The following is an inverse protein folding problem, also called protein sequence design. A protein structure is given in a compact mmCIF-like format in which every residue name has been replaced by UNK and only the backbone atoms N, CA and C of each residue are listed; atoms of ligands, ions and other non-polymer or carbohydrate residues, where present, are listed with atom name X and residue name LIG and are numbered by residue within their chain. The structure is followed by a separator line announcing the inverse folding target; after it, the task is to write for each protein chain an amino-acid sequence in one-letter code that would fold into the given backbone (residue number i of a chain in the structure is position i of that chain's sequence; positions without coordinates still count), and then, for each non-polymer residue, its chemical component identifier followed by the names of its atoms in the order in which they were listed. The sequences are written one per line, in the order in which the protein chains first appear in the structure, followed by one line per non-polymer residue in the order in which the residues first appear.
data_IF_465086966838
#
_entry.id   IF_465086966838
#
_cell.length_a   1.000
_cell.length_b   1.000
_cell.length_c   1.000
_cell.angle_alpha   90.00
_cell.angle_beta   90.00
_cell.angle_gamma   90.00
#
_symmetry.space_group_name_H-M   'P 1'
#
loop_
_entity.id
_entity.type
_entity.pdbx_description
1 polymer ?
#
# COMPACT_ATOMS: atom_id res chain seq x y z
N UNK A 1 -15.89 -6.34 -20.65
CA UNK A 1 -15.67 -7.26 -20.13
C UNK A 1 -14.67 -6.94 -19.27
N UNK A 2 -13.72 -6.34 -19.54
CA UNK A 2 -12.24 -6.19 -18.61
C UNK A 2 -12.69 -5.37 -17.84
N UNK A 3 -13.40 -4.03 -17.60
CA UNK A 3 -13.60 -3.00 -17.03
C UNK A 3 -14.23 -4.14 -15.83
N UNK A 4 -14.98 -4.56 -16.24
CA UNK A 4 -15.90 -5.24 -14.85
C UNK A 4 -14.93 -5.81 -14.02
N UNK A 5 -13.57 -6.61 -14.64
CA UNK A 5 -12.68 -7.63 -13.91
C UNK A 5 -12.08 -6.38 -13.08
N UNK A 6 -11.72 -5.31 -13.75
CA UNK A 6 -10.74 -4.62 -13.11
C UNK A 6 -11.81 -3.54 -12.14
N UNK A 7 -12.77 -3.45 -12.19
CA UNK A 7 -13.94 -3.15 -11.01
C UNK A 7 -14.18 -3.51 -9.62
N UNK A 8 -14.56 -4.88 -10.01
CA UNK A 8 -14.38 -5.95 -8.68
C UNK A 8 -13.05 -6.10 -8.05
N UNK A 9 -11.87 -6.36 -8.68
CA UNK A 9 -10.80 -6.19 -8.34
C UNK A 9 -10.35 -4.48 -7.77
N UNK A 10 -10.66 -4.03 -7.93
CA UNK A 10 -10.59 -2.38 -7.31
C UNK A 10 -11.77 -2.31 -5.94
N UNK A 11 -13.14 -3.04 -5.71
CA UNK A 11 -13.70 -3.17 -4.99
C UNK A 11 -12.94 -4.03 -3.96
N UNK A 12 -12.59 -5.62 -4.13
CA UNK A 12 -12.26 -6.16 -3.70
C UNK A 12 -10.80 -5.84 -2.42
N UNK A 13 -9.84 -5.40 -3.40
CA UNK A 13 -8.37 -4.80 -2.53
C UNK A 13 -8.57 -4.11 -2.20
N UNK A 14 -9.69 -2.92 -2.45
CA UNK A 14 -9.80 -1.77 -1.28
C UNK A 14 -10.68 -1.52 -0.48
N UNK A 15 -11.66 -2.48 -0.37
CA UNK A 15 -12.41 -2.95 1.00
C UNK A 15 -11.34 -3.67 1.90
N UNK A 16 -10.64 -4.72 1.31
CA UNK A 16 -9.54 -5.11 2.29
C UNK A 16 -8.50 -4.43 2.51
N UNK A 17 -7.90 -3.63 1.75
CA UNK A 17 -6.58 -2.59 2.04
C UNK A 17 -7.39 -1.31 2.73
N UNK A 18 -8.62 -0.86 2.98
CA UNK A 18 -8.87 -0.16 3.90
C UNK A 18 -9.50 -0.70 5.74
N UNK A 19 -9.61 -2.03 5.10
CA UNK A 19 -10.09 -2.70 6.39
C UNK A 19 -9.22 -2.96 7.40
N UNK A 20 -8.22 -3.25 6.53
CA UNK A 20 -6.19 -3.62 7.22
C UNK A 20 -5.43 -2.71 7.68
N UNK A 21 -5.78 -1.49 6.63
CA UNK A 21 -4.54 -0.51 6.37
C UNK A 21 -3.47 -0.79 5.75
N UNK A 22 -3.80 -2.14 5.07
CA UNK A 22 -2.39 -2.37 4.32
C UNK A 22 -2.47 -1.32 2.83
N UNK A 23 -3.45 -0.84 2.81
CA UNK A 23 -3.64 -0.41 1.16
C UNK A 23 -4.33 -1.35 0.24
N UNK A 24 -5.04 -0.79 -0.87
CA UNK A 24 -5.45 -1.60 -1.44
C UNK A 24 -4.55 -2.15 -2.66
N UNK A 25 -3.20 -1.45 -2.57
CA UNK A 25 -2.34 -1.75 -4.49
C UNK A 25 -1.23 -3.16 -3.95
N UNK A 26 -1.72 -3.39 -2.35
CA UNK A 26 -0.73 -4.77 -2.07
C UNK A 26 -1.10 -5.93 -2.86
N UNK A 27 -2.97 -5.94 -2.92
CA UNK A 27 -3.36 -6.89 -3.55
C UNK A 27 -3.75 -6.24 -5.14
N UNK A 28 -4.13 -5.02 -5.68
CA UNK A 28 -3.76 -4.85 -6.44
C UNK A 28 -3.30 -4.89 -8.03
N UNK A 29 -1.59 -4.44 -7.34
CA UNK A 29 -0.83 -4.67 -8.07
C UNK A 29 -0.52 -6.13 -8.57
N UNK A 30 -0.06 -7.03 -7.85
CA UNK A 30 0.47 -8.70 -7.55
C UNK A 30 -1.06 -9.15 -8.72
N UNK A 31 -2.42 -8.86 -8.58
CA UNK A 31 -2.98 -9.36 -9.25
C UNK A 31 -3.25 -8.69 -10.87
N UNK A 32 -2.88 -7.35 -11.17
CA UNK A 32 -2.30 -6.75 -12.42
C UNK A 32 -1.22 -7.21 -13.38
N UNK A 33 -0.13 -7.69 -12.58
CA UNK A 33 0.84 -8.71 -12.83
C UNK A 33 0.49 -9.89 -13.39
N UNK A 34 -0.68 -10.57 -12.35
CA UNK A 34 -1.28 -11.82 -13.08
C UNK A 34 -2.05 -11.97 -15.00
N UNK A 35 -2.33 -10.86 -14.33
CA UNK A 35 -3.47 -10.12 -15.64
C UNK A 35 -2.74 -9.89 -17.23
N UNK A 36 -1.37 -9.49 -16.45
CA UNK A 36 -0.46 -8.75 -17.71
C UNK A 36 -0.84 -8.03 -18.94
N UNK A 37 -1.83 -7.21 -18.82
CA UNK A 37 -2.68 -6.41 -20.10
C UNK A 37 -1.45 -4.85 -19.84
N UNK A 38 -0.97 -4.81 -18.97
CA UNK A 38 -0.65 -3.64 -18.48
C UNK A 38 1.34 -3.56 -18.47
N UNK A 39 2.09 -2.78 -18.86
CA UNK A 39 3.69 -3.01 -18.16
C UNK A 39 3.38 -2.15 -16.47
N UNK A 40 4.74 -2.76 -16.15
CA UNK A 40 5.19 -2.54 -14.88
C UNK A 40 5.26 -1.02 -14.23
N UNK A 41 5.28 0.19 -15.34
CA UNK A 41 5.10 1.17 -14.74
C UNK A 41 3.47 2.02 -14.74
N UNK A 42 3.04 1.39 -15.55
CA UNK A 42 1.54 1.67 -15.80
C UNK A 42 0.75 0.76 -14.54
N UNK A 43 1.12 -0.21 -14.67
CA UNK A 43 0.41 -0.79 -13.05
C UNK A 43 0.86 -0.01 -11.69
N UNK A 44 1.86 0.32 -12.05
CA UNK A 44 2.34 1.18 -10.44
C UNK A 44 1.80 2.50 -10.46
N UNK A 45 0.98 3.36 -11.65
CA UNK A 45 0.42 4.13 -11.73
C UNK A 45 -0.73 4.25 -11.74
N UNK A 46 -1.10 3.14 -12.44
CA UNK A 46 -2.96 2.41 -12.02
C UNK A 46 -3.61 2.26 -10.66
N UNK A 47 -2.05 1.59 -10.04
CA UNK A 47 -2.61 1.10 -8.41
C UNK A 47 -2.08 2.03 -7.50
N UNK A 48 -1.02 2.93 -8.04
CA UNK A 48 -1.49 4.35 -7.18
C UNK A 48 -2.48 5.29 -6.81
N UNK A 49 -3.49 5.57 -8.17
CA UNK A 49 -4.23 6.06 -8.39
C UNK A 49 -5.59 5.26 -7.60
N UNK A 50 -5.75 4.15 -7.87
CA UNK A 50 -6.75 3.29 -6.80
C UNK A 50 -6.48 3.35 -5.57
N UNK A 51 -5.31 3.42 -5.08
CA UNK A 51 -4.82 3.61 -3.60
C UNK A 51 -5.08 4.96 -2.98
N UNK A 52 -4.69 5.85 -3.82
CA UNK A 52 -4.87 7.19 -3.27
C UNK A 52 -6.16 7.11 -3.23
N UNK A 53 -7.16 6.82 -3.76
CA UNK A 53 -9.08 7.39 -3.93
C UNK A 53 -9.18 6.40 -2.67
N UNK A 54 -8.52 5.12 -2.76
CA UNK A 54 -8.98 4.39 -1.36
C UNK A 54 -9.16 5.33 -0.18
N UNK A 55 -8.01 5.50 -0.26
CA UNK A 55 -7.03 6.31 1.26
C UNK A 55 -8.16 8.12 1.50
N UNK A 56 -7.97 8.45 0.47
CA UNK A 56 -8.67 9.78 0.87
C UNK A 56 -10.12 9.24 1.54
N UNK A 57 -10.93 8.64 0.68
CA UNK A 57 -11.57 8.16 1.51
C UNK A 57 -12.03 7.29 3.00
N UNK A 58 -10.89 6.53 3.22
CA UNK A 58 -11.18 5.96 4.13
C UNK A 58 -10.67 6.97 5.93
N UNK A 59 -9.64 7.74 5.20
CA UNK A 59 -8.83 8.78 6.22
C UNK A 59 -10.35 9.83 6.43
N UNK A 60 -10.99 10.37 5.40
CA UNK A 60 -11.73 11.50 5.90
C UNK A 60 -12.77 10.49 6.47
N UNK A 61 -13.51 9.26 6.09
CA UNK A 61 -14.13 8.61 6.87
C UNK A 61 -13.74 8.31 8.69
N UNK A 62 -12.35 8.16 8.77
CA UNK A 62 -11.71 8.30 10.50
C UNK A 62 -12.47 9.27 10.93
N UNK A 63 -11.48 10.01 10.29
CA UNK A 63 -11.51 11.49 10.74
C UNK A 63 -12.88 12.53 11.03
N UNK A 64 -14.22 11.82 10.20
CA UNK A 64 -15.34 12.24 10.71
C UNK A 64 -15.80 11.19 11.81
N UNK A 65 -15.54 10.39 11.98
CA UNK A 65 -16.02 8.91 12.85
C UNK A 65 -15.51 9.51 14.05
N UNK A 66 -14.13 10.66 14.41
CA UNK A 66 -13.48 11.16 15.26
C UNK A 66 -12.75 10.04 15.98
N UNK A 67 -12.46 8.70 15.36
CA UNK A 67 -11.28 7.94 15.86
C UNK A 67 -10.11 8.58 16.32
N UNK A 68 -9.80 8.05 17.32
CA UNK A 68 -8.36 8.55 17.84
C UNK A 68 -6.91 8.81 17.05
N UNK A 69 -6.16 9.68 16.68
CA UNK A 69 -5.32 9.67 15.83
C UNK A 69 -4.23 10.17 16.40
N UNK A 70 -3.38 9.66 16.91
CA UNK A 70 -2.08 10.08 17.37
C UNK A 70 -0.98 10.94 16.34
N UNK A 71 -1.80 12.25 16.38
CA UNK A 71 -1.20 13.25 15.12
C UNK A 71 0.31 13.68 15.49
N UNK A 72 0.74 13.12 17.55
CA UNK A 72 2.19 13.73 16.84
C UNK A 72 3.20 12.69 16.27
N UNK A 73 2.93 11.17 15.96
CA UNK A 73 3.16 10.21 15.15
C UNK A 73 2.72 10.41 13.54
N UNK A 74 1.33 10.63 13.17
CA UNK A 74 0.85 10.70 12.36
C UNK A 74 1.17 11.10 11.19
N UNK A 75 1.25 12.86 11.60
CA UNK A 75 1.93 13.68 10.85
C UNK A 75 3.33 13.77 10.92
N UNK A 76 4.27 13.63 11.24
CA UNK A 76 5.66 13.43 10.95
C UNK A 76 5.81 12.53 9.78
N UNK A 77 5.24 10.87 10.07
CA UNK A 77 5.31 9.97 9.50
C UNK A 77 4.61 10.39 8.02
N UNK A 78 3.40 11.08 7.82
CA UNK A 78 3.57 11.20 6.40
C UNK A 78 4.07 12.68 6.01
N UNK A 79 4.65 13.50 5.95
CA UNK A 79 5.69 14.03 6.13
C UNK A 79 7.18 13.46 5.54
N UNK A 80 7.49 12.34 5.94
CA UNK A 80 8.49 11.46 6.21
C UNK A 80 8.10 10.86 4.50
N UNK A 81 6.78 9.96 4.26
CA UNK A 81 6.46 9.45 3.52
C UNK A 81 6.39 10.30 2.37
N UNK A 82 6.32 11.47 2.14
CA UNK A 82 6.25 12.29 0.79
C UNK A 82 8.08 12.29 0.33
N UNK A 83 9.05 12.74 1.09
CA UNK A 83 9.91 12.37 0.84
C UNK A 83 10.41 11.47 0.23
N UNK A 84 10.45 9.93 0.93
CA UNK A 84 10.17 8.82 0.44
C UNK A 84 9.45 8.57 -0.84
N UNK A 85 8.28 8.93 -1.11
CA UNK A 85 7.27 8.51 -2.06
C UNK A 85 8.15 9.44 -3.62
N UNK A 86 8.93 10.40 -3.10
CA UNK A 86 9.31 11.25 -4.69
C UNK A 86 10.67 10.02 -4.57
N UNK A 87 11.82 9.97 -3.67
CA UNK A 87 13.11 9.01 -3.61
C UNK A 87 12.38 7.59 -4.10
N UNK A 88 11.51 6.81 -4.16
CA UNK A 88 11.40 5.70 -3.82
C UNK A 88 11.05 5.54 -5.60
N UNK A 89 9.63 6.40 -6.47
CA UNK A 89 9.64 6.79 -7.43
C UNK A 89 10.94 6.77 -8.76
N UNK A 90 11.70 7.77 -7.98
CA UNK A 90 13.02 7.87 -8.99
C UNK A 90 13.76 6.89 -8.90
N UNK A 91 14.12 5.62 -7.86
CA UNK A 91 14.63 4.51 -7.56
C UNK A 91 13.87 3.63 -8.74
N UNK A 92 12.46 3.34 -9.16
CA UNK A 92 12.04 2.46 -9.71
C UNK A 92 12.37 3.29 -11.20
N UNK A 93 12.35 4.62 -11.75
CA UNK A 93 12.57 4.99 -12.83
C UNK A 93 13.82 4.68 -13.06
N UNK A 94 14.66 4.85 -12.34
CA UNK A 94 16.40 4.46 -12.50
C UNK A 94 16.29 2.86 -12.51
N UNK A 95 15.64 2.18 -12.28
CA UNK A 95 15.72 0.37 -12.61
C UNK A 95 14.98 0.48 -13.83
N UNK A 96 13.84 0.70 -13.96
CA UNK A 96 13.52 0.50 -15.11
C UNK A 96 14.20 0.81 -16.28
N UNK A 97 15.12 2.18 -16.18
CA UNK A 97 15.98 2.59 -17.67
C UNK A 97 17.17 1.87 -17.41
N UNK A 98 17.59 1.62 -16.48
CA UNK A 98 19.08 0.77 -16.20
C UNK A 98 18.93 -0.47 -16.85
N UNK A 99 17.74 -1.61 -16.15
CA UNK A 99 17.56 -2.82 -16.95
C UNK A 99 16.89 -2.78 -18.38
N UNK A 100 16.13 -2.03 -18.21
CA UNK A 100 15.25 -1.69 -20.23
C UNK A 100 14.40 -2.77 -20.56
N UNK A 101 14.52 -4.31 -19.29
CA UNK A 101 13.34 -5.41 -19.30
C UNK A 101 12.30 -5.18 -18.41
N UNK A 102 11.01 -5.20 -18.82
CA UNK A 102 9.64 -4.51 -17.38
C UNK A 102 9.68 -6.22 -16.91
N UNK A 103 9.82 -7.58 -17.17
CA UNK A 103 9.79 -8.23 -16.55
C UNK A 103 10.84 -9.03 -15.53
N UNK A 104 12.30 -8.46 -15.76
CA UNK A 104 13.05 -8.57 -14.53
C UNK A 104 12.52 -7.39 -13.04
N UNK A 105 12.11 -6.34 -13.60
CA UNK A 105 11.73 -5.16 -12.73
C UNK A 105 10.90 -5.80 -11.98
N UNK A 106 9.55 -6.34 -12.96
CA UNK A 106 8.43 -7.24 -12.02
C UNK A 106 9.25 -8.34 -10.79
N UNK A 107 10.24 -8.90 -11.54
CA UNK A 107 10.64 -9.82 -10.58
C UNK A 107 11.19 -9.71 -9.38
N UNK A 108 11.92 -8.52 -9.40
CA UNK A 108 12.73 -7.45 -8.02
C UNK A 108 11.67 -7.24 -7.40
N UNK A 109 10.72 -6.74 -7.82
CA UNK A 109 9.28 -6.20 -6.65
C UNK A 109 9.03 -7.35 -6.33
N UNK A 110 8.35 -8.29 -6.93
CA UNK A 110 7.67 -9.29 -6.23
C UNK A 110 8.08 -10.35 -5.26
N UNK A 111 10.02 -10.25 -5.81
CA UNK A 111 10.35 -10.91 -4.78
C UNK A 111 10.85 -9.93 -3.57
N UNK A 112 10.91 -8.94 -3.48
CA UNK A 112 10.87 -7.65 -2.23
C UNK A 112 9.81 -7.93 -1.88
N UNK A 113 8.73 -8.06 -2.00
CA UNK A 113 7.40 -7.77 -1.67
C UNK A 113 7.10 -8.99 -0.89
N UNK A 114 7.88 -10.62 -1.63
CA UNK A 114 7.71 -11.21 -0.81
C UNK A 114 8.00 -11.43 0.39
N UNK A 115 9.79 -11.04 0.86
CA UNK A 115 10.24 -11.29 1.59
C UNK A 115 9.59 -10.49 2.58
N UNK A 116 9.31 -8.94 2.03
CA UNK A 116 8.46 -8.37 3.34
C UNK A 116 7.54 -8.84 3.90
N UNK A 117 6.34 -9.38 3.10
CA UNK A 117 5.09 -9.94 3.84
C UNK A 117 5.51 -11.31 4.36
N UNK A 118 6.15 -11.75 4.19
CA UNK A 118 6.85 -12.58 5.20
C UNK A 118 7.36 -12.38 6.24
N UNK A 119 8.48 -11.42 6.46
CA UNK A 119 8.64 -10.96 7.70
C UNK A 119 7.75 -10.67 8.23
N UNK A 120 6.82 -9.66 8.01
CA UNK A 120 5.54 -9.21 8.48
C UNK A 120 4.47 -9.95 9.07
N UNK A 121 4.47 -11.09 8.10
CA UNK A 121 3.51 -12.37 8.74
C UNK A 121 4.14 -12.99 10.28
N UNK A 122 5.51 -13.66 10.10
CA UNK A 122 6.08 -13.87 11.23
C UNK A 122 5.71 -12.89 12.37
N UNK A 123 6.34 -11.56 12.04
CA UNK A 123 6.10 -10.80 13.48
C UNK A 123 5.07 -10.50 14.01
N UNK A 124 3.50 -10.47 13.30
CA UNK A 124 2.72 -10.38 13.63
C UNK A 124 1.76 -12.01 14.04
N UNK A 125 2.31 -12.74 13.87
CA UNK A 125 2.06 -14.29 14.31
C UNK A 125 2.50 -14.15 15.65
N UNK A 126 3.77 -13.94 15.72
CA UNK A 126 4.48 -13.41 17.13
C UNK A 126 4.52 -12.56 17.81
N UNK A 127 3.63 -11.31 17.46
CA UNK A 127 3.58 -10.08 17.97
C UNK A 127 3.67 -10.08 19.59
N UNK A 128 2.88 -10.99 19.84
CA UNK A 128 2.82 -11.04 21.64
C UNK A 128 3.75 -11.07 22.64
N UNK A 129 4.54 -12.14 21.83
CA UNK A 129 6.39 -11.90 22.01
C UNK A 129 7.16 -11.29 22.20
N UNK A 130 6.89 -10.40 20.76
CA UNK A 130 7.86 -9.47 20.70
C UNK A 130 7.57 -7.90 21.31
N UNK A 131 8.43 -7.53 22.29
CA UNK A 131 7.85 -6.72 22.76
C UNK A 131 8.30 -5.04 22.40
N UNK A 132 6.90 -4.06 21.56
CA UNK A 132 7.42 -2.89 20.78
C UNK A 132 8.39 -2.08 21.70
N UNK A 133 9.37 -1.24 20.78
CA UNK A 133 9.72 -0.58 21.13
C UNK A 133 9.30 0.73 21.56
N UNK A 134 8.43 1.69 21.65
CA UNK A 134 7.91 2.47 22.59
C UNK A 134 8.56 3.68 22.13
N UNK A 135 9.00 3.77 20.79
CA UNK A 135 9.76 5.06 20.29
C UNK A 135 8.85 6.59 20.28
N UNK A 136 9.51 7.33 20.51
CA UNK A 136 8.97 8.83 20.52
C UNK A 136 9.90 9.56 20.08
N UNK A 137 9.32 10.75 19.29
CA UNK A 137 9.86 11.75 18.75
C UNK A 137 9.63 11.93 17.57
N UNK A 138 9.71 13.59 16.44
CA UNK A 138 9.38 13.29 15.34
C UNK A 138 10.44 13.21 14.62
N UNK A 139 11.92 13.63 15.10
CA UNK A 139 12.97 12.90 14.00
C UNK A 139 12.85 11.15 13.67
N UNK A 140 12.35 10.37 14.39
CA UNK A 140 11.90 8.79 13.88
C UNK A 140 11.33 8.67 13.48
N UNK A 141 9.95 9.71 13.88
CA UNK A 141 8.92 9.33 12.93
C UNK A 141 9.11 9.22 11.44
N UNK A 142 9.61 10.89 11.33
CA UNK A 142 10.12 10.98 10.07
C UNK A 142 10.69 10.32 9.78
N UNK A 143 11.65 9.78 9.77
CA UNK A 143 12.81 8.85 9.11
C UNK A 143 12.00 7.25 8.92
N UNK A 144 10.87 6.83 9.89
CA UNK A 144 10.14 5.58 9.58
C UNK A 144 8.55 6.25 8.53
N UNK A 145 8.93 7.25 8.21
CA UNK A 145 7.37 7.62 6.93
C UNK A 145 8.43 7.85 6.09
N UNK A 146 9.87 8.41 5.58
CA UNK A 146 10.79 8.04 4.74
C UNK A 146 11.12 6.97 4.02
N UNK A 147 11.25 5.84 4.74
CA UNK A 147 11.24 4.21 4.58
C UNK A 147 10.40 3.76 4.18
N UNK A 148 9.33 3.97 5.13
CA UNK A 148 7.65 3.96 4.41
C UNK A 148 7.15 4.44 2.78
N UNK A 149 7.69 5.37 2.91
CA UNK A 149 7.11 5.95 1.42
C UNK A 149 8.29 5.25 0.28
N UNK A 150 9.36 5.02 0.46
CA UNK A 150 10.00 4.51 -0.27
C UNK A 150 9.60 3.35 -0.87
N UNK A 151 8.76 2.39 -0.03
CA UNK A 151 8.95 0.77 0.01
C UNK A 151 7.30 1.04 -0.82
N UNK A 152 6.45 2.02 -0.19
CA UNK A 152 5.09 1.97 -1.36
C UNK A 152 5.21 2.78 -2.48
N UNK A 153 6.18 3.19 -2.61
CA UNK A 153 6.07 4.21 -4.21
C UNK A 153 6.64 3.17 -4.98
N UNK A 154 8.29 2.64 -4.45
CA UNK A 154 8.91 1.66 -5.44
C UNK A 154 7.89 0.30 -6.38
N UNK A 155 7.74 -0.14 -4.76
CA UNK A 155 6.77 -1.32 -5.10
C UNK A 155 5.55 -1.01 -6.15
N UNK A 156 4.98 -0.20 -6.11
CA UNK A 156 3.84 0.38 -6.82
C UNK A 156 2.70 -0.20 -5.75
N UNK A 157 3.03 -0.52 -4.60
CA UNK A 157 1.95 -1.12 -3.90
C UNK A 157 0.81 -0.05 -2.60
N UNK A 158 1.45 1.30 -2.80
CA UNK A 158 0.81 2.05 -1.75
C UNK A 158 0.83 1.81 -0.29
N UNK A 159 2.27 0.83 0.18
CA UNK A 159 2.12 0.92 1.50
C UNK A 159 2.18 -0.29 1.84
N UNK A 160 1.63 -1.30 1.97
CA UNK A 160 1.16 -2.13 2.35
C UNK A 160 1.44 -2.69 3.89
N UNK A 161 1.44 -4.16 4.19
CA UNK A 161 1.21 -4.87 5.22
C UNK A 161 3.03 -4.27 6.30
N UNK A 162 3.99 -3.54 5.55
CA UNK A 162 4.64 -3.29 6.82
C UNK A 162 4.79 -1.94 7.18
N UNK A 163 3.76 -1.13 6.31
CA UNK A 163 3.26 0.44 7.10
C UNK A 163 2.85 -0.21 8.39
N UNK A 164 1.73 -0.77 8.65
CA UNK A 164 1.06 -1.65 9.70
C UNK A 164 1.96 -2.19 10.65
N UNK A 165 2.54 -3.25 10.26
CA UNK A 165 3.84 -3.59 11.15
C UNK A 165 4.89 -2.71 11.69
N UNK A 166 5.26 -1.80 11.29
CA UNK A 166 6.37 -1.48 11.30
C UNK A 166 6.02 -0.35 12.72
N UNK A 167 4.65 0.45 12.30
CA UNK A 167 4.14 1.03 13.23
C UNK A 167 3.67 0.47 14.74
N UNK A 168 3.10 -0.83 14.62
CA UNK A 168 3.04 -1.72 15.96
C UNK A 168 4.15 -1.61 16.59
N UNK A 169 5.10 -2.40 15.62
CA UNK A 169 6.39 -2.16 16.43
C UNK A 169 7.12 -1.21 17.34
N UNK A 170 7.46 -0.06 16.70
CA UNK A 170 8.20 0.66 16.73
C UNK A 170 7.24 1.70 17.40
N UNK A 171 6.36 1.90 17.65
CA UNK A 171 5.08 2.52 17.95
C UNK A 171 4.35 2.22 19.06
N UNK A 172 4.09 0.97 19.86
CA UNK A 172 3.56 0.12 20.32
C UNK A 172 1.40 0.35 20.13
N UNK A 173 1.39 1.00 19.54
CA UNK A 173 0.18 1.29 19.33
C UNK A 173 -0.72 -0.27 18.95
N UNK A 174 -2.47 -0.04 19.02
CA UNK A 174 -2.85 -0.77 18.31
C UNK A 174 -3.35 -0.98 17.23
N UNK A 175 -3.65 -2.06 16.63
CA UNK A 175 -3.78 -2.41 15.23
C UNK A 175 -4.98 -1.85 14.74
N UNK A 176 -5.69 -1.05 15.43
CA UNK A 176 -6.88 0.09 14.42
C UNK A 176 -6.05 1.02 14.83
N UNK A 177 -5.27 1.73 15.74
CA UNK A 177 -4.42 3.00 15.76
C UNK A 177 -3.30 2.88 14.66
N UNK A 178 -2.98 1.73 13.89
CA UNK A 178 -1.71 1.91 13.10
C UNK A 178 -2.21 1.66 11.85
N UNK A 179 -3.46 1.15 11.88
CA UNK A 179 -4.00 0.91 10.64
C UNK A 179 -4.63 2.52 10.06
N UNK A 180 -4.88 2.79 10.88
CA UNK A 180 -5.02 4.77 10.95
C UNK A 180 -4.06 5.45 10.32
N UNK A 181 -2.67 5.81 10.84
CA UNK A 181 -1.61 5.76 10.79
C UNK A 181 -1.09 5.62 9.31
N UNK A 182 -1.22 4.36 9.20
CA UNK A 182 -0.78 3.94 7.79
C UNK A 182 -1.15 4.28 6.72
N UNK A 183 -2.91 4.40 6.88
CA UNK A 183 -3.82 4.75 5.99
C UNK A 183 -3.20 6.40 5.19
N UNK A 184 -3.08 7.22 6.28
CA UNK A 184 -2.72 8.53 6.55
C UNK A 184 -1.23 8.83 5.83
N UNK A 185 -0.09 7.83 6.20
CA UNK A 185 1.04 7.68 5.49
C UNK A 185 0.70 6.79 3.89
N UNK A 186 -0.17 6.48 3.67
CA UNK A 186 -0.15 5.83 3.00
C UNK A 186 -0.99 7.21 1.57
N UNK A 187 -1.79 7.49 1.81
CA UNK A 187 -2.30 8.94 1.17
C UNK A 187 -1.21 9.85 0.73
N UNK A 188 -0.25 10.43 2.01
CA UNK A 188 0.71 11.53 1.59
C UNK A 188 1.33 10.82 0.89
N UNK A 189 1.93 9.53 1.15
CA UNK A 189 2.92 8.77 -0.72
C UNK A 189 2.38 8.82 -1.77
N UNK A 190 1.05 8.55 -1.89
CA UNK A 190 0.12 8.67 -3.22
C UNK A 190 0.31 9.47 -3.58
N UNK A 191 0.43 10.94 -2.81
CA UNK A 191 0.25 12.25 -3.36
C UNK A 191 1.35 12.54 -3.82
N UNK A 192 2.32 12.38 -2.95
CA UNK A 192 3.76 12.82 -3.64
C UNK A 192 4.22 12.31 -5.04
N UNK A 193 3.92 10.92 -5.01
CA UNK A 193 4.06 9.84 -6.21
C UNK A 193 3.56 10.54 -7.27
N UNK A 194 2.22 10.50 -7.14
CA UNK A 194 1.35 11.14 -8.53
C UNK A 194 1.50 12.65 -8.83
N UNK A 195 2.25 13.30 -7.49
CA UNK A 195 2.56 14.83 -8.34
C UNK A 195 3.90 14.67 -8.82
N UNK A 196 4.59 13.64 -8.60
CA UNK A 196 6.20 13.41 -9.04
C UNK A 196 5.73 13.19 -10.35
N UNK A 197 4.99 12.02 -10.54
CA UNK A 197 4.67 11.81 -12.43
C UNK A 197 4.25 12.78 -13.16
N UNK A 198 3.19 13.62 -12.34
CA UNK A 198 2.72 14.52 -13.43
C UNK A 198 3.53 15.93 -13.72
N UNK A 199 4.64 15.96 -12.29
CA UNK A 199 5.60 17.18 -12.93
C UNK A 199 6.83 16.61 -13.68
N UNK A 200 6.59 14.87 -13.98
CA UNK A 200 8.37 14.60 -14.36
C UNK A 200 7.50 14.09 -15.89
N UNK A 201 7.13 12.91 -16.01
CA UNK A 201 6.84 11.82 -17.44
C UNK A 201 5.35 12.67 -17.76
N UNK A 202 4.83 13.26 -16.88
CA UNK A 202 3.20 13.25 -17.33
C UNK A 202 2.17 11.64 -17.17
N UNK A 203 1.25 11.91 -17.38
CA UNK A 203 -0.14 10.57 -17.03
C UNK A 203 -0.04 9.93 -18.49
N UNK A 204 0.26 10.99 -19.37
CA UNK A 204 -0.35 10.96 -21.38
C UNK A 204 0.73 9.68 -21.94
N UNK A 205 1.50 9.32 -21.24
CA UNK A 205 2.67 8.31 -21.64
C UNK A 205 2.06 6.92 -21.00
N UNK A 206 1.01 6.79 -20.32
CA UNK A 206 0.28 5.74 -19.62
C UNK A 206 -1.02 5.24 -20.26
N UNK A 207 -1.23 4.00 -20.15
CA UNK A 207 -2.36 3.40 -20.56
C UNK A 207 -3.48 3.58 -18.86
N UNK A 208 -4.03 4.86 -19.06
CA UNK A 208 -5.01 4.71 -17.97
C UNK A 208 -6.83 4.38 -18.37
N UNK A 209 -6.85 3.78 -19.38
CA UNK A 209 -8.10 2.93 -19.62
C UNK A 209 -9.09 2.71 -18.54
N UNK A 210 -8.23 1.96 -17.77
CA UNK A 210 -9.05 1.32 -16.26
C UNK A 210 -9.35 1.84 -14.94
N UNK A 211 -8.56 2.90 -14.84
CA UNK A 211 -8.67 4.02 -14.00
C UNK A 211 -10.13 4.39 -13.19
N UNK A 212 -10.70 5.19 -14.52
CA UNK A 212 -12.02 5.28 -13.91
C UNK A 212 -12.85 4.63 -13.51
N UNK A 213 -12.96 2.97 -13.61
CA UNK A 213 -13.62 1.93 -13.00
C UNK A 213 -13.05 1.72 -11.98
N UNK A 214 -11.62 1.53 -11.60
CA UNK A 214 -10.77 1.40 -10.48
C UNK A 214 -10.68 2.47 -9.14
N UNK A 215 -11.00 3.61 -9.99
CA UNK A 215 -11.56 4.68 -8.91
C UNK A 215 -12.66 4.45 -8.04
N UNK A 216 -13.69 4.35 -9.23
CA UNK A 216 -15.33 4.15 -8.68
C UNK A 216 -15.03 2.95 -7.85
N UNK A 217 -14.48 1.79 -7.65
CA UNK A 217 -14.05 0.76 -7.10
C UNK A 217 -13.32 1.13 -6.02
N UNK A 218 -12.64 1.68 -6.50
CA UNK A 218 -11.90 1.97 -4.56
C UNK A 218 -12.52 3.06 -3.62
N UNK A 219 -13.66 4.07 -4.39
CA UNK A 219 -14.11 4.78 -3.51
C UNK A 219 -15.07 4.02 -2.74
N UNK A 220 -15.90 3.13 -3.66
CA UNK A 220 -16.73 2.06 -3.02
C UNK A 220 -16.00 1.63 -1.84
N UNK A 221 -15.19 0.92 -2.40
CA UNK A 221 -14.39 -0.25 -1.26
C UNK A 221 -13.14 0.09 -0.14
N UNK A 222 -13.34 1.20 -0.23
CA UNK A 222 -12.42 2.62 0.82
C UNK A 222 -13.57 2.93 1.72
N UNK A 223 -14.84 3.12 1.08
CA UNK A 223 -16.08 3.33 2.11
C UNK A 223 -16.30 2.16 3.00
N UNK A 224 -16.81 0.71 2.48
CA UNK A 224 -17.17 -0.07 2.80
C UNK A 224 -16.10 -0.68 3.91
N UNK A 225 -14.43 -0.78 3.66
CA UNK A 225 -13.43 -1.30 4.57
C UNK A 225 -13.34 -0.14 5.64
N UNK A 226 -13.38 0.79 5.85
CA UNK A 226 -13.48 1.99 6.52
C UNK A 226 -14.48 1.53 7.94
N UNK A 227 -15.58 1.69 7.19
CA UNK A 227 -16.93 1.17 8.06
C UNK A 227 -16.62 -0.37 8.56
N UNK A 228 -16.11 -1.23 8.13
CA UNK A 228 -15.74 -2.48 8.76
C UNK A 228 -14.93 -2.47 9.98
N UNK A 229 -13.86 -1.68 9.53
CA UNK A 229 -12.34 -1.60 10.17
C UNK A 229 -13.07 -0.93 11.68
N UNK A 230 -14.34 -0.23 11.83
CA UNK A 230 -14.68 0.90 12.62
C UNK A 230 -15.25 -0.50 13.50
N UNK A 231 -16.05 -0.86 12.55
CA UNK A 231 -17.49 -1.92 13.57
C UNK A 231 -16.64 -3.56 14.20
N UNK A 232 -15.80 -3.49 13.16
CA UNK A 232 -15.26 -5.09 14.28
C UNK A 232 -14.10 -5.00 15.19
N UNK A 233 -14.02 -6.32 15.65
CA UNK A 233 -12.68 -6.43 16.87
C UNK A 233 -11.56 -6.13 16.25
N UNK A 234 -10.48 -6.14 17.14
CA UNK A 234 -9.27 -5.83 16.67
C UNK A 234 -8.37 -7.37 16.28
N UNK A 235 -9.15 -7.90 17.23
CA UNK A 235 -8.44 -9.33 16.77
C UNK A 235 -9.25 -10.05 14.96
N UNK A 236 -10.58 -9.42 14.51
CA UNK A 236 -10.98 -9.64 13.22
C UNK A 236 -10.28 -9.00 12.59
N UNK A 237 -9.82 -7.56 12.33
CA UNK A 237 -8.55 -6.99 11.31
C UNK A 237 -7.58 -7.48 11.12
N UNK A 238 -7.01 -7.91 12.63
CA UNK A 238 -5.57 -8.70 12.87
C UNK A 238 -5.72 -10.48 11.93
N UNK A 239 -7.02 -10.90 11.93
CA UNK A 239 -7.27 -12.32 11.07
C UNK A 239 -7.34 -11.81 9.89
N UNK A 240 -8.30 -11.17 9.42
CA UNK A 240 -8.58 -10.62 7.88
C UNK A 240 -6.61 -10.03 7.62
N UNK A 241 -6.02 -9.25 7.83
CA UNK A 241 -4.49 -9.02 7.67
C UNK A 241 -3.51 -9.66 7.45
N UNK A 242 -3.59 -10.94 8.33
CA UNK A 242 -3.08 -12.04 8.03
C UNK A 242 -3.93 -12.96 7.39
N UNK A 243 -5.00 -13.39 7.00
CA UNK A 243 -4.99 -13.44 5.98
C UNK A 243 -5.38 -13.70 4.39
N UNK A 244 -5.25 -12.09 4.53
CA UNK A 244 -4.34 -11.13 3.32
C UNK A 244 -2.84 -11.35 2.53
N UNK A 245 -2.38 -11.53 4.22
CA UNK A 245 -0.90 -11.67 3.19
C UNK A 245 -0.32 -13.18 3.20
N UNK A 246 -1.15 -14.00 3.59
CA UNK A 246 -0.77 -15.37 2.94
C UNK A 246 -1.44 -15.24 1.36
N UNK A 247 -2.68 -15.08 1.12
CA UNK A 247 -3.20 -14.87 -0.28
C UNK A 247 -2.27 -13.78 -1.20
N UNK A 248 -1.54 -12.80 -0.73
CA UNK A 248 -1.21 -11.89 -1.57
C UNK A 248 0.67 -12.86 -1.65
N UNK A 249 1.53 -13.09 -0.56
CA UNK A 249 2.13 -13.91 -0.92
C UNK A 249 1.91 -15.20 -1.71
N UNK A 250 1.08 -16.04 -1.91
CA UNK A 250 0.76 -17.26 -3.25
C UNK A 250 1.06 -16.54 -4.03
N UNK A 251 -0.08 -15.46 -4.55
CA UNK A 251 -0.37 -14.70 -5.59
C UNK A 251 1.75 -14.18 -6.23
N UNK A 252 2.23 -13.22 -5.35
CA UNK A 252 3.91 -12.83 -5.61
C UNK A 252 4.37 -14.24 -6.10
N UNK A 253 4.29 -15.01 -5.62
CA UNK A 253 5.43 -16.38 -5.30
C UNK A 253 4.97 -17.09 -7.60
N UNK A 254 3.47 -16.69 -7.42
CA UNK A 254 3.09 -17.16 -8.53
C UNK A 254 3.55 -16.10 -9.97
N UNK A 255 3.43 -14.94 -9.53
CA UNK A 255 4.06 -13.97 -10.40
C UNK A 255 5.52 -14.41 -10.62
N UNK A 256 6.27 -14.67 -9.31
CA UNK A 256 7.61 -14.95 -9.88
C UNK A 256 7.79 -15.75 -10.77
N UNK A 257 7.21 -16.83 -10.59
CA UNK A 257 7.94 -18.19 -10.99
C UNK A 257 6.96 -18.40 -12.52
N UNK A 258 5.96 -17.33 -13.30
CA UNK A 258 5.47 -16.80 -14.15
C UNK A 258 6.62 -16.21 -15.20
N UNK A 259 7.47 -15.44 -14.69
CA UNK A 259 8.03 -14.58 -15.11
C UNK A 259 9.85 -14.57 -15.37
N UNK A 260 9.90 -16.31 -14.81
CA UNK A 260 11.08 -16.57 -14.77
C UNK A 260 11.40 -17.69 -15.73
N UNK A 261 9.95 -18.51 -15.69
CA UNK A 261 10.30 -19.80 -16.56
C UNK A 261 9.31 -18.79 -18.11
#
# INVERSE_FOLDING_TARGET
MIYLIYFLLAIFATTVGSLTGMGGGVITKPLMDVLGDFNVQTIGIVSSITVFSMALVSVGKQIKAKTEIPFKTAIPLAIGSVAGGIIGEKLLDFIVDALKVNSIVTVIQNIVLAILILCVFLYMKNKQKINGKELQGVPVSLLVGVFLGVCSSFLGIGGGPINVALIIYLFSVSTKTATVCSLITILFAQISKLATVALTTGFAEFDLSVAPVMIMGAITGGFIGASFNKKCKETTVENAFNFVQLLVLGITIFNIVRNVI
#
